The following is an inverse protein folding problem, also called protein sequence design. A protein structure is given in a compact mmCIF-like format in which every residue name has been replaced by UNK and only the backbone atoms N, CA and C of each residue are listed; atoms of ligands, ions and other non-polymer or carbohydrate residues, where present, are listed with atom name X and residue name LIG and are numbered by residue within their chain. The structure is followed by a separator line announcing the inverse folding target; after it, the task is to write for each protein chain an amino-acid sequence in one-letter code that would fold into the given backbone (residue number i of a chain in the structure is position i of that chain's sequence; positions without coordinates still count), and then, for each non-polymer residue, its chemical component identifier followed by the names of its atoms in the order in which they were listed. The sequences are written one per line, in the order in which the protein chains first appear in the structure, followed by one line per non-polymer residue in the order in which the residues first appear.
data_IF_427513799000
#
_entry.id   IF_427513799000
#
_cell.length_a   1.000
_cell.length_b   1.000
_cell.length_c   1.000
_cell.angle_alpha   90.00
_cell.angle_beta   90.00
_cell.angle_gamma   90.00
#
_symmetry.space_group_name_H-M   'P 1'
#
loop_
_entity.id
_entity.type
_entity.pdbx_description
1 polymer ?
#
# COMPACT_ATOMS: atom_id res chain seq x y z
N UNK A 1 5.90 -3.92 7.51
CA UNK A 1 6.58 -2.57 7.20
C UNK A 1 5.74 -1.39 7.06
N UNK A 2 6.38 -0.37 8.04
CA UNK A 2 5.98 0.53 8.46
C UNK A 2 6.69 2.21 8.40
N UNK A 3 6.14 2.75 7.21
CA UNK A 3 6.79 4.36 7.09
C UNK A 3 5.99 5.22 7.89
N UNK A 4 7.46 6.09 8.82
CA UNK A 4 6.56 6.65 10.03
C UNK A 4 7.69 7.94 9.28
N UNK A 5 6.79 9.02 9.56
CA UNK A 5 7.23 10.24 10.09
C UNK A 5 7.89 10.52 11.49
N UNK A 6 8.86 10.66 11.51
CA UNK A 6 9.47 10.70 13.19
C UNK A 6 10.08 12.87 12.82
N UNK A 7 9.95 13.32 11.85
CA UNK A 7 10.49 14.60 12.37
C UNK A 7 9.58 15.79 11.99
N UNK A 8 8.38 16.01 12.89
CA UNK A 8 7.53 17.18 12.60
C UNK A 8 8.21 18.60 12.77
N UNK A 9 9.53 18.35 13.44
CA UNK A 9 9.88 20.11 13.72
C UNK A 9 10.79 20.54 11.80
N UNK A 10 11.05 19.58 11.14
CA UNK A 10 11.69 19.92 10.10
C UNK A 10 10.89 19.03 8.84
N UNK A 11 10.25 18.38 8.62
CA UNK A 11 9.50 17.67 7.28
C UNK A 11 10.34 16.54 6.82
N UNK A 12 11.28 16.24 7.86
CA UNK A 12 12.05 14.64 7.40
C UNK A 12 11.92 13.72 7.10
N UNK A 13 11.92 12.89 6.47
CA UNK A 13 11.36 11.33 6.30
C UNK A 13 12.04 10.25 6.62
N UNK A 14 11.65 9.47 7.69
CA UNK A 14 12.50 8.28 7.68
C UNK A 14 12.03 6.81 7.16
N UNK A 15 12.54 6.13 6.37
CA UNK A 15 11.71 4.61 6.61
C UNK A 15 12.38 3.75 7.57
N UNK A 16 11.02 3.40 8.52
CA UNK A 16 11.49 2.53 9.46
C UNK A 16 11.02 1.18 9.16
N UNK A 17 11.49 0.15 9.71
CA UNK A 17 11.32 -1.42 9.80
C UNK A 17 11.48 -1.82 11.05
N UNK A 18 10.18 -3.11 11.15
CA UNK A 18 10.34 -4.12 12.63
C UNK A 18 9.47 -3.26 13.39
N UNK A 19 9.73 -4.30 14.78
CA UNK A 19 8.99 -4.11 15.88
C UNK A 19 9.82 -2.38 16.69
N UNK A 20 11.17 -2.61 16.36
CA UNK A 20 12.33 -1.82 16.96
C UNK A 20 12.30 -0.66 15.53
N UNK A 21 11.26 0.07 15.19
CA UNK A 21 11.83 0.54 14.49
C UNK A 21 13.00 1.38 13.40
N UNK A 22 13.31 -0.14 12.94
CA UNK A 22 14.82 0.17 12.36
C UNK A 22 14.75 1.08 11.21
N UNK A 23 15.60 2.30 11.98
CA UNK A 23 15.79 3.30 10.68
C UNK A 23 16.88 2.88 9.61
N UNK A 24 16.27 2.31 8.16
CA UNK A 24 16.88 2.10 6.79
C UNK A 24 16.82 2.89 5.87
N UNK A 25 16.01 4.15 6.13
CA UNK A 25 16.47 5.03 4.77
C UNK A 25 15.95 6.33 5.57
N UNK A 26 16.49 7.55 4.79
CA UNK A 26 16.19 8.87 5.20
C UNK A 26 15.55 9.49 3.62
N UNK A 27 14.77 10.25 4.00
CA UNK A 27 14.07 11.62 2.68
C UNK A 27 14.46 12.93 3.55
N UNK A 28 15.06 13.50 3.33
CA UNK A 28 14.85 15.02 3.52
C UNK A 28 14.02 15.76 3.06
N UNK A 29 13.20 16.90 3.72
CA UNK A 29 11.59 17.52 3.10
C UNK A 29 12.20 17.93 1.98
N UNK A 30 13.63 18.67 1.71
CA UNK A 30 13.81 19.78 0.39
C UNK A 30 14.06 19.24 -1.04
N UNK A 31 13.88 17.67 -0.98
CA UNK A 31 14.00 16.71 -2.14
C UNK A 31 12.37 16.74 -2.45
N UNK A 32 11.16 16.70 -1.99
CA UNK A 32 9.63 17.03 -1.93
C UNK A 32 9.84 18.50 -2.41
N UNK A 33 9.12 18.43 -4.20
CA UNK A 33 8.88 19.80 -4.61
C UNK A 33 7.24 19.57 -5.13
N UNK A 34 6.40 20.88 -5.33
CA UNK A 34 5.01 20.66 -5.76
C UNK A 34 3.92 20.09 -4.85
N UNK A 35 4.39 20.44 -3.39
CA UNK A 35 3.34 20.55 -2.72
C UNK A 35 3.42 18.53 -1.77
N UNK A 36 4.37 18.13 -2.40
CA UNK A 36 4.98 16.47 -1.89
C UNK A 36 5.58 16.63 -0.16
N UNK A 37 6.00 18.04 -0.06
CA UNK A 37 6.51 18.34 0.83
C UNK A 37 5.73 18.84 2.45
N UNK A 38 4.36 18.49 1.74
CA UNK A 38 3.30 18.73 3.47
C UNK A 38 2.42 17.08 3.22
N UNK A 39 1.51 17.35 3.89
CA UNK A 39 0.48 16.41 4.11
C UNK A 39 -0.65 16.28 3.01
N UNK A 40 -0.71 15.02 2.87
CA UNK A 40 -1.97 15.07 1.46
C UNK A 40 -3.08 14.99 2.07
N UNK A 41 -4.10 14.72 0.71
CA UNK A 41 -5.70 15.41 1.40
C UNK A 41 -5.84 13.74 0.28
N UNK A 42 -5.66 13.52 -0.04
CA UNK A 42 -5.59 11.81 -1.07
C UNK A 42 -4.06 10.92 -1.26
N UNK A 43 -4.51 10.09 -0.50
CA UNK A 43 -3.44 8.93 -1.05
C UNK A 43 -4.17 7.58 -1.51
N UNK A 44 -3.21 7.07 -2.37
CA UNK A 44 -3.35 5.53 -3.23
C UNK A 44 -2.45 4.44 -2.25
N UNK A 45 -2.88 3.44 -2.49
CA UNK A 45 -2.18 2.10 -2.06
C UNK A 45 -2.47 1.31 -3.08
N UNK A 46 -1.01 -0.15 -3.48
CA UNK A 46 -1.63 -0.88 -4.25
C UNK A 46 -0.24 -0.99 -5.43
N UNK A 47 -0.62 -1.37 -6.62
CA UNK A 47 0.44 -1.94 -7.66
C UNK A 47 -0.53 -1.95 -9.33
N UNK A 48 0.62 -1.64 -10.10
CA UNK A 48 0.07 -1.62 -11.48
C UNK A 48 0.83 -2.92 -12.14
N UNK A 49 -0.06 -3.73 -13.07
CA UNK A 49 0.07 -4.96 -13.94
C UNK A 49 0.08 -4.20 -14.95
N UNK A 50 1.06 -4.17 -15.99
CA UNK A 50 1.02 -3.75 -17.38
C UNK A 50 1.59 -4.50 -18.36
N UNK A 51 0.98 -4.95 -19.42
CA UNK A 51 1.64 -5.38 -20.60
C UNK A 51 1.26 -4.69 -22.06
N UNK A 52 2.38 -4.89 -22.84
CA UNK A 52 1.87 -4.28 -24.05
C UNK A 52 1.30 -4.86 -24.83
N UNK A 53 0.41 -4.15 -25.36
CA UNK A 53 -0.43 -4.51 -26.56
C UNK A 53 -0.24 -5.74 -27.31
N UNK A 54 1.23 -6.00 -27.80
CA UNK A 54 1.96 -6.95 -28.92
C UNK A 54 2.46 -8.46 -27.91
N UNK A 55 2.63 -8.29 -26.48
CA UNK A 55 3.48 -9.01 -25.82
C UNK A 55 2.10 -10.06 -25.52
N UNK A 56 3.04 -11.47 -25.37
CA UNK A 56 1.58 -12.51 -25.21
C UNK A 56 2.05 -12.32 -23.63
N UNK A 57 1.59 -12.54 -22.24
CA UNK A 57 1.67 -12.65 -21.52
C UNK A 57 0.81 -11.74 -20.43
N UNK A 58 0.02 -12.14 -19.51
CA UNK A 58 -0.51 -11.82 -18.39
C UNK A 58 0.64 -11.42 -17.16
N UNK A 59 1.03 -10.48 -16.88
CA UNK A 59 2.09 -9.51 -15.98
C UNK A 59 1.69 -10.59 -15.08
N UNK A 60 2.85 -11.42 -14.17
CA UNK A 60 2.72 -12.13 -12.45
C UNK A 60 2.24 -11.05 -11.36
N UNK A 61 1.13 -11.24 -10.77
CA UNK A 61 0.90 -10.35 -9.76
C UNK A 61 0.61 -11.18 -8.72
N UNK A 62 1.38 -10.41 -7.35
CA UNK A 62 0.79 -12.20 -5.79
C UNK A 62 1.23 -13.17 -5.71
N UNK A 63 0.47 -13.84 -5.55
CA UNK A 63 0.64 -15.13 -5.56
C UNK A 63 0.59 -16.72 -6.33
N UNK A 64 0.37 -15.57 -7.44
CA UNK A 64 0.00 -15.93 -9.09
C UNK A 64 -1.04 -16.87 -8.62
N UNK A 65 -2.06 -16.74 -7.91
CA UNK A 65 -3.33 -16.80 -7.42
C UNK A 65 -4.44 -15.68 -7.81
N UNK A 66 -5.15 -16.50 -8.40
CA UNK A 66 -6.98 -15.53 -8.50
C UNK A 66 -7.16 -15.38 -6.95
N UNK A 67 -7.44 -13.98 -6.64
CA UNK A 67 -7.91 -14.10 -4.82
C UNK A 67 -9.17 -14.63 -4.04
N UNK A 68 -8.44 -16.12 -3.22
CA UNK A 68 -9.70 -16.81 -2.45
C UNK A 68 -10.57 -15.63 -1.27
N UNK A 69 -9.74 -14.82 -1.16
CA UNK A 69 -9.91 -13.90 0.16
C UNK A 69 -9.69 -14.62 1.17
N UNK A 70 -8.32 -15.42 1.76
CA UNK A 70 -7.69 -16.27 2.74
C UNK A 70 -6.15 -15.38 2.54
N UNK A 71 -5.47 -14.80 3.73
CA UNK A 71 -4.01 -14.33 4.28
C UNK A 71 -3.02 -15.77 3.82
N UNK A 72 -3.84 -16.86 3.91
CA UNK A 72 -2.86 -18.10 3.74
C UNK A 72 -2.85 -18.22 2.24
N UNK A 73 -3.07 -17.47 1.19
CA UNK A 73 -3.05 -17.65 -0.19
C UNK A 73 -3.17 -16.69 -0.54
N UNK A 74 -3.53 -15.96 -1.01
CA UNK A 74 -3.56 -14.41 -1.31
C UNK A 74 -2.09 -13.90 -0.67
N UNK A 75 -1.66 -12.73 -1.47
CA UNK A 75 -0.74 -12.07 -1.29
C UNK A 75 -1.29 -10.67 -0.72
N UNK A 76 -0.60 -10.12 0.42
CA UNK A 76 -1.27 -8.99 0.91
C UNK A 76 -0.40 -7.73 1.76
N UNK A 77 -0.84 -6.62 1.68
CA UNK A 77 -0.01 -5.71 2.63
C UNK A 77 -1.23 -5.07 4.06
N UNK A 78 -0.83 -5.44 5.06
CA UNK A 78 -1.22 -5.16 6.31
C UNK A 78 -0.83 -4.15 7.13
N UNK A 79 -1.95 -4.14 7.99
CA UNK A 79 -1.16 -2.65 9.11
C UNK A 79 -1.11 -1.24 8.31
N UNK A 80 -2.13 -1.43 7.93
CA UNK A 80 -1.92 0.30 6.84
C UNK A 80 -2.69 1.02 7.53
N UNK A 81 -1.86 2.13 7.65
CA UNK A 81 -1.98 3.27 9.12
C UNK A 81 -1.44 4.70 7.69
N UNK A 82 -2.49 5.47 8.20
CA UNK A 82 -2.07 7.05 7.87
C UNK A 82 -1.88 7.97 8.50
N UNK A 83 -1.13 9.40 8.33
CA UNK A 83 -1.32 10.41 9.81
C UNK A 83 -1.47 11.51 9.16
N UNK A 84 -2.70 11.84 10.35
CA UNK A 84 -3.85 13.11 10.42
C UNK A 84 -2.89 14.03 10.96
N UNK A 85 -3.48 15.76 10.55
CA UNK A 85 -2.86 16.66 10.59
C UNK A 85 -1.92 17.47 12.50
N UNK A 86 -2.55 16.20 13.39
CA UNK A 86 -1.76 16.40 14.26
C UNK A 86 -0.62 15.52 14.23
N UNK A 87 -0.47 15.29 13.20
CA UNK A 87 0.35 14.18 13.12
C UNK A 87 0.95 12.69 13.55
N UNK A 88 -0.01 12.34 14.64
CA UNK A 88 -0.78 10.88 14.71
C UNK A 88 -1.17 10.05 13.85
N UNK A 89 -0.36 8.87 14.16
CA UNK A 89 -1.25 7.55 13.04
C UNK A 89 -2.58 7.30 13.46
N UNK A 90 -3.25 7.44 12.34
CA UNK A 90 -4.39 7.05 12.28
C UNK A 90 -5.19 5.80 11.75
N UNK A 91 -6.07 5.01 11.92
CA UNK A 91 -6.32 3.81 10.89
C UNK A 91 -6.92 4.50 9.55
N UNK A 92 -5.87 4.03 8.65
CA UNK A 92 -6.85 3.97 7.10
C UNK A 92 -8.53 3.85 6.89
N UNK A 93 -9.42 5.36 6.69
CA UNK A 93 -10.62 4.66 6.52
C UNK A 93 -10.75 5.87 5.07
N UNK A 94 -12.47 5.84 4.66
CA UNK A 94 -13.20 5.96 3.96
C UNK A 94 -12.42 5.73 2.34
N UNK A 95 -11.97 4.14 2.25
CA UNK A 95 -11.15 3.67 1.21
C UNK A 95 -12.50 3.66 0.05
N UNK A 96 -11.82 3.50 -1.14
CA UNK A 96 -12.48 3.10 -2.63
C UNK A 96 -11.72 2.07 -3.04
N UNK A 97 -11.89 0.97 -3.59
CA UNK A 97 -10.81 0.04 -4.25
C UNK A 97 -10.91 0.61 -5.85
N UNK A 98 -9.76 1.06 -6.54
CA UNK A 98 -9.95 1.01 -7.97
C UNK A 98 -9.45 -0.22 -8.13
N UNK A 99 -10.17 -1.48 -9.24
CA UNK A 99 -9.66 -2.68 -9.33
C UNK A 99 -9.34 -3.01 -11.35
N UNK A 100 -8.89 -3.62 -11.61
CA UNK A 100 -9.28 -3.83 -12.97
C UNK A 100 -10.63 -3.73 -13.30
N UNK A 101 -11.12 -3.31 -14.37
CA UNK A 101 -12.09 -2.71 -14.79
C UNK A 101 -12.78 -4.05 -15.79
N UNK A 102 -11.86 -4.55 -16.11
CA UNK A 102 -11.66 -5.76 -17.33
C UNK A 102 -12.07 -7.09 -16.60
N UNK A 103 -13.63 -7.35 -16.02
CA UNK A 103 -13.69 -8.86 -15.63
C UNK A 103 -12.86 -9.80 -16.30
N UNK A 104 -12.53 -9.98 -17.29
CA UNK A 104 -12.06 -11.31 -18.07
C UNK A 104 -10.48 -11.61 -17.48
N UNK A 105 -9.75 -10.42 -17.16
CA UNK A 105 -8.26 -10.45 -16.67
C UNK A 105 -8.35 -11.11 -14.99
N UNK A 106 -7.89 -12.41 -14.71
CA UNK A 106 -8.01 -12.70 -13.62
C UNK A 106 -6.78 -11.74 -12.11
N UNK A 107 -6.80 -10.65 -12.49
CA UNK A 107 -6.23 -9.19 -11.41
C UNK A 107 -7.49 -9.27 -10.61
N UNK A 108 -7.41 -9.12 -9.12
CA UNK A 108 -8.01 -8.81 -8.17
C UNK A 108 -7.18 -8.29 -7.19
N UNK A 109 -8.20 -7.22 -6.73
CA UNK A 109 -7.85 -6.27 -5.47
C UNK A 109 -8.61 -6.23 -4.38
N UNK A 110 -8.86 -6.34 -3.00
CA UNK A 110 -9.76 -6.51 -1.74
C UNK A 110 -9.73 -6.08 -0.61
N UNK A 111 -10.49 -4.85 -0.08
CA UNK A 111 -9.81 -3.88 1.06
C UNK A 111 -10.38 -4.68 1.84
N UNK A 112 -9.83 -4.58 3.35
CA UNK A 112 -10.43 -5.04 4.37
C UNK A 112 -10.36 -3.85 5.46
N UNK A 113 -11.35 -3.34 5.51
CA UNK A 113 -11.10 -2.23 6.62
C UNK A 113 -10.43 -2.87 8.47
N UNK A 114 -10.14 -1.61 8.80
CA UNK A 114 -9.33 -1.85 9.97
C UNK A 114 -10.46 -2.75 11.04
N UNK A 115 -10.91 -3.87 11.49
CA UNK A 115 -11.75 -4.13 12.73
C UNK A 115 -11.11 -5.02 13.51
N UNK A 116 -9.96 -4.48 14.24
CA UNK A 116 -9.43 -4.78 15.55
C UNK A 116 -8.44 -6.34 15.10
N UNK A 117 -7.92 -6.36 16.06
CA UNK A 117 -6.75 -8.10 15.71
C UNK A 117 -5.30 -7.50 15.15
N UNK A 118 -4.50 -8.34 14.57
CA UNK A 118 -3.06 -8.12 14.85
C UNK A 118 -3.30 -7.79 12.91
N UNK A 119 -3.91 -7.72 11.81
CA UNK A 119 -3.41 -7.65 10.89
C UNK A 119 -4.34 -6.34 10.47
N UNK A 120 -5.11 -5.87 11.53
CA UNK A 120 -5.60 -4.10 11.50
C UNK A 120 -6.31 -3.98 10.08
N UNK A 121 -6.08 -2.74 9.25
CA UNK A 121 -6.29 -2.88 7.72
C UNK A 121 -5.18 -3.24 7.05
N UNK A 122 -6.11 -4.10 5.94
CA UNK A 122 -5.67 -5.34 5.28
C UNK A 122 -5.83 -5.08 3.69
N UNK A 123 -4.53 -4.97 2.77
CA UNK A 123 -5.22 -4.98 1.54
C UNK A 123 -4.83 -5.82 0.60
N UNK A 124 -5.43 -7.55 0.22
CA UNK A 124 -5.08 -8.46 -0.79
C UNK A 124 -5.24 -8.30 -2.18
N UNK A 125 -4.06 -8.63 -2.61
CA UNK A 125 -4.33 -8.77 -4.26
C UNK A 125 -3.54 -10.23 -4.92
N UNK A 126 -3.91 -10.16 -6.11
CA UNK A 126 -3.60 -11.61 -6.81
C UNK A 126 -4.06 -11.24 -8.18
N UNK A 127 -3.40 -12.15 -9.02
CA UNK A 127 -2.99 -12.12 -9.96
C UNK A 127 -2.44 -13.50 -10.90
N UNK A 128 -2.19 -13.60 -12.32
CA UNK A 128 -2.15 -15.12 -13.05
C UNK A 128 -0.38 -15.42 -12.53
N UNK A 129 -0.23 -16.42 -12.14
CA UNK A 129 1.31 -16.90 -11.72
C UNK A 129 1.51 -18.16 -13.19
N UNK A 130 2.02 -18.17 -14.01
CA UNK A 130 2.91 -18.46 -15.05
C UNK A 130 1.75 -19.44 -15.50
#
# INVERSE_FOLDING_TARGET
MTLKLNDEANGNWWLEIGENDTQIGFWPQRIFSGGLNDLATYLDWGGEAYSPPNESGLPQMGSGFILSGSVYEDSFCEQITTINEAHDPVDAGDTEVIGNENVTLPYGVRDYPDTGGDLRHLVSFGGPGS
#
